data_IF_997325475832
#
_entry.id   IF_997325475832
#
_cell.length_a   1.000
_cell.length_b   1.000
_cell.length_c   1.000
_cell.angle_alpha   90.00
_cell.angle_beta   90.00
_cell.angle_gamma   90.00
#
_symmetry.space_group_name_H-M   'P 1'
#
loop_
_entity.id
_entity.type
_entity.pdbx_description
1 polymer ?
#
# COMPACT_ATOMS: atom_id res chain seq x y z
N UNK A 1 -16.35 13.11 -28.21
CA UNK A 1 -16.25 12.49 -27.10
C UNK A 1 -15.77 12.62 -26.34
N UNK A 2 -15.94 13.66 -25.16
CA UNK A 2 -14.88 14.29 -24.59
C UNK A 2 -15.28 13.54 -23.21
N UNK A 3 -14.18 12.85 -22.66
CA UNK A 3 -14.08 11.75 -21.12
C UNK A 3 -13.30 13.70 -20.56
N UNK A 4 -14.43 14.28 -20.01
CA UNK A 4 -13.96 14.66 -18.73
C UNK A 4 -13.45 14.25 -17.22
N UNK A 5 -12.26 14.47 -17.30
CA UNK A 5 -11.93 13.53 -16.07
C UNK A 5 -11.73 14.59 -14.76
N UNK A 6 -13.28 14.30 -14.06
CA UNK A 6 -13.64 15.10 -13.48
C UNK A 6 -12.31 15.76 -12.26
N UNK A 7 -12.22 16.79 -11.66
CA UNK A 7 -11.62 17.32 -10.78
C UNK A 7 -12.31 17.13 -9.01
N UNK A 8 -12.67 16.67 -9.38
CA UNK A 8 -12.59 16.43 -7.05
C UNK A 8 -13.26 14.70 -7.39
N UNK A 9 -12.43 13.94 -6.68
CA UNK A 9 -12.16 12.75 -6.79
C UNK A 9 -13.59 12.62 -5.05
N UNK A 10 -14.63 12.12 -5.11
CA UNK A 10 -15.43 11.63 -4.19
C UNK A 10 -16.03 10.00 -4.30
N UNK A 11 -14.95 9.22 -3.94
CA UNK A 11 -15.97 8.27 -3.47
C UNK A 11 -16.85 8.10 -2.59
N UNK A 12 -18.20 8.14 -3.02
CA UNK A 12 -19.35 8.31 -1.68
C UNK A 12 -19.10 7.06 -0.95
N UNK A 13 -17.82 6.96 -0.17
CA UNK A 13 -18.63 6.12 0.96
C UNK A 13 -19.39 6.39 1.85
N UNK A 14 -20.30 5.65 2.02
CA UNK A 14 -20.98 5.90 3.34
C UNK A 14 -20.20 5.79 4.69
N UNK A 15 -19.12 6.32 4.67
CA UNK A 15 -18.25 6.06 5.76
C UNK A 15 -18.42 5.14 6.72
N UNK A 16 -17.46 4.22 6.71
CA UNK A 16 -18.29 3.05 7.63
C UNK A 16 -17.95 2.02 6.83
N UNK A 17 -17.81 0.40 8.33
CA UNK A 17 -17.60 -0.64 7.43
C UNK A 17 -19.00 -1.19 7.50
N UNK A 18 -19.53 -1.92 6.35
CA UNK A 18 -20.67 -2.57 6.28
C UNK A 18 -20.95 -3.63 7.53
N UNK A 19 -22.27 -3.81 7.36
CA UNK A 19 -22.35 -4.99 8.67
C UNK A 19 -22.47 -6.74 8.02
N UNK A 20 -21.90 -6.35 6.89
CA UNK A 20 -21.38 -7.71 6.47
C UNK A 20 -20.17 -8.06 7.13
N UNK A 21 -19.09 -6.64 6.42
CA UNK A 21 -17.65 -6.55 7.12
C UNK A 21 -17.64 -6.73 8.36
N UNK A 22 -18.33 -6.02 9.53
CA UNK A 22 -18.39 -6.22 10.44
C UNK A 22 -18.31 -7.21 11.25
N UNK A 23 -19.65 -8.32 10.68
CA UNK A 23 -19.66 -9.94 11.25
C UNK A 23 -18.85 -10.78 10.91
N UNK A 24 -18.00 -10.40 9.46
CA UNK A 24 -17.14 -11.07 9.34
C UNK A 24 -15.59 -10.90 9.89
N UNK A 25 -15.52 -9.55 10.51
CA UNK A 25 -14.26 -8.92 11.39
C UNK A 25 -14.41 -9.88 12.70
N UNK A 26 -15.95 -9.64 13.35
CA UNK A 26 -16.15 -10.56 14.57
C UNK A 26 -16.31 -11.98 14.44
N UNK A 27 -16.47 -12.37 13.53
CA UNK A 27 -15.96 -13.74 13.55
C UNK A 27 -14.79 -14.57 13.18
N UNK A 28 -13.92 -13.48 12.81
CA UNK A 28 -12.21 -14.00 12.46
C UNK A 28 -12.07 -15.20 13.46
N UNK A 29 -11.17 -15.75 13.52
CA UNK A 29 -10.67 -16.97 14.18
C UNK A 29 -9.29 -16.52 13.49
N UNK A 30 -8.44 -15.81 14.20
CA UNK A 30 -6.74 -15.67 14.09
C UNK A 30 -5.90 -16.62 13.58
N UNK A 31 -5.86 -17.79 14.79
CA UNK A 31 -4.96 -18.92 14.22
C UNK A 31 -5.26 -19.48 12.54
N UNK A 32 -6.65 -19.36 12.66
CA UNK A 32 -6.86 -20.35 11.35
C UNK A 32 -6.21 -19.56 10.14
N UNK A 33 -6.44 -18.47 10.46
CA UNK A 33 -5.92 -17.39 9.38
C UNK A 33 -4.14 -17.09 9.41
N UNK A 34 -3.61 -17.44 10.73
CA UNK A 34 -2.40 -17.57 10.68
C UNK A 34 -2.06 -18.83 9.70
N UNK A 35 -3.04 -20.01 10.24
CA UNK A 35 -2.61 -20.99 9.50
C UNK A 35 -2.75 -21.24 7.97
N UNK A 36 -3.50 -20.40 7.31
CA UNK A 36 -3.90 -20.08 6.34
C UNK A 36 -3.12 -19.57 5.50
N UNK A 37 -2.38 -18.40 6.26
CA UNK A 37 -1.69 -17.80 5.43
C UNK A 37 -0.25 -18.31 5.26
N UNK A 38 0.10 -18.92 6.25
CA UNK A 38 1.25 -19.96 6.49
C UNK A 38 1.29 -21.05 4.99
N UNK A 39 0.34 -21.27 4.68
CA UNK A 39 0.18 -22.45 3.43
C UNK A 39 0.48 -21.44 2.14
N UNK A 40 0.51 -20.42 2.55
CA UNK A 40 0.42 -19.33 1.24
C UNK A 40 2.21 -18.79 1.31
N UNK A 41 2.63 -19.27 2.28
CA UNK A 41 4.33 -18.73 2.28
C UNK A 41 4.32 -17.45 3.18
N UNK A 42 3.58 -17.22 3.82
CA UNK A 42 3.33 -15.50 4.51
C UNK A 42 2.93 -15.91 6.08
N UNK A 43 4.41 -15.72 6.60
CA UNK A 43 4.44 -16.07 8.01
C UNK A 43 3.42 -14.62 8.51
N UNK A 44 3.05 -15.11 9.65
CA UNK A 44 1.74 -14.54 10.54
C UNK A 44 2.03 -14.29 12.11
N UNK A 45 1.67 -13.26 12.66
CA UNK A 45 1.01 -12.98 14.19
C UNK A 45 0.28 -12.02 14.55
N UNK A 46 -0.60 -12.02 14.89
CA UNK A 46 -1.66 -10.47 15.12
C UNK A 46 -1.92 -10.73 16.44
N UNK A 47 -1.47 -11.56 17.64
CA UNK A 47 -1.72 -11.47 18.50
C UNK A 47 -3.12 -11.15 19.46
N UNK A 48 -4.30 -11.84 18.47
CA UNK A 48 -5.27 -11.64 18.77
C UNK A 48 -5.95 -10.81 18.10
N UNK A 49 -5.53 -9.84 17.32
CA UNK A 49 -6.11 -8.60 16.91
C UNK A 49 -6.61 -9.52 15.49
N UNK A 50 -8.16 -9.55 15.68
CA UNK A 50 -9.11 -9.86 14.71
C UNK A 50 -9.78 -8.78 13.31
N UNK A 51 -9.29 -7.58 13.67
CA UNK A 51 -8.91 -6.46 12.10
C UNK A 51 -7.68 -6.64 11.50
N UNK A 52 -6.67 -6.55 12.48
CA UNK A 52 -5.39 -6.95 11.46
C UNK A 52 -5.59 -8.29 10.82
N UNK A 53 -5.79 -9.15 11.57
CA UNK A 53 -5.95 -10.63 10.76
C UNK A 53 -6.55 -10.61 9.76
N UNK A 54 -7.96 -10.43 10.02
CA UNK A 54 -8.79 -9.90 8.44
C UNK A 54 -8.42 -9.42 7.96
N UNK A 55 -7.97 -8.04 7.93
CA UNK A 55 -7.67 -7.12 7.07
C UNK A 55 -6.14 -7.74 5.86
N UNK A 56 -5.53 -8.62 6.25
CA UNK A 56 -4.30 -8.97 5.90
C UNK A 56 -4.56 -10.20 5.32
N UNK A 57 -5.60 -11.14 5.65
CA UNK A 57 -6.33 -12.03 5.02
C UNK A 57 -6.79 -11.79 3.72
N UNK A 58 -7.78 -10.40 4.09
CA UNK A 58 -8.74 -10.14 2.81
C UNK A 58 -7.58 -9.71 1.86
N UNK A 59 -6.86 -9.06 2.18
CA UNK A 59 -5.86 -8.74 0.96
C UNK A 59 -4.99 -9.50 -0.16
N UNK A 60 -4.43 -10.27 0.95
CA UNK A 60 -4.27 -11.41 -0.06
C UNK A 60 -4.72 -12.17 -0.81
N UNK A 61 -5.71 -13.00 -0.48
CA UNK A 61 -7.65 -12.99 -1.29
C UNK A 61 -7.65 -11.95 -2.29
N UNK A 62 -7.99 -10.45 -2.38
CA UNK A 62 -7.59 -9.71 -3.16
C UNK A 62 -6.12 -9.89 -4.13
N UNK A 63 -5.55 -9.83 -3.97
CA UNK A 63 -4.00 -9.70 -4.66
C UNK A 63 -4.00 -10.87 -5.60
N UNK A 64 -4.26 -12.18 -5.12
CA UNK A 64 -4.36 -13.10 -5.72
C UNK A 64 -5.26 -12.92 -6.75
N UNK A 65 -6.48 -12.87 -6.70
CA UNK A 65 -7.53 -12.55 -7.53
C UNK A 65 -7.19 -11.58 -8.39
N UNK A 66 -6.89 -10.59 -8.38
CA UNK A 66 -6.40 -9.40 -8.90
C UNK A 66 -5.02 -9.77 -9.92
N UNK A 67 -3.95 -10.88 -9.43
CA UNK A 67 -2.93 -10.84 -10.25
C UNK A 67 -3.04 -12.49 -11.36
N UNK A 68 -4.38 -13.38 -10.72
CA UNK A 68 -4.94 -14.28 -11.95
C UNK A 68 -6.02 -13.83 -12.66
N UNK A 69 -6.89 -12.85 -12.29
CA UNK A 69 -7.94 -12.22 -13.34
C UNK A 69 -7.44 -11.11 -14.26
N UNK A 70 -6.29 -10.37 -13.60
CA UNK A 70 -5.81 -9.03 -14.86
C UNK A 70 -4.45 -9.27 -15.38
N UNK A 71 -3.97 -10.41 -15.26
CA UNK A 71 -2.88 -11.31 -15.39
C UNK A 71 -1.58 -9.85 -14.51
N UNK A 72 -1.59 -9.53 -13.68
CA UNK A 72 -0.65 -8.41 -13.01
C UNK A 72 0.40 -9.79 -11.85
N UNK A 73 1.47 -9.62 -11.60
CA UNK A 73 2.10 -10.38 -10.69
C UNK A 73 2.69 -9.64 -9.86
N UNK A 74 2.01 -8.99 -8.79
CA UNK A 74 2.31 -8.05 -7.57
C UNK A 74 2.52 -8.96 -6.53
N UNK A 75 3.56 -8.47 -6.13
CA UNK A 75 4.15 -10.14 -4.59
C UNK A 75 3.68 -9.57 -3.33
N UNK A 76 3.18 -10.86 -3.07
CA UNK A 76 2.80 -10.77 -1.43
C UNK A 76 4.41 -10.68 -0.60
N UNK A 77 3.11 -9.89 0.56
CA UNK A 77 4.69 -9.86 1.42
C UNK A 77 4.88 -11.08 2.54
N UNK A 78 6.34 -11.55 2.59
CA UNK A 78 6.96 -12.87 3.26
C UNK A 78 6.09 -12.60 4.84
N UNK A 79 6.27 -11.30 5.49
CA UNK A 79 5.45 -12.31 6.65
C UNK A 79 4.56 -10.54 6.79
N UNK A 80 3.92 -10.52 8.09
CA UNK A 80 2.98 -9.82 9.00
C UNK A 80 3.09 -10.00 10.07
N UNK A 81 3.55 -9.07 11.00
CA UNK A 81 3.51 -9.08 12.53
C UNK A 81 2.54 -7.52 12.87
N UNK A 82 1.65 -8.21 14.21
CA UNK A 82 1.16 -6.77 15.09
C UNK A 82 2.23 -6.56 16.04
N UNK A 83 2.60 -5.43 16.29
CA UNK A 83 3.94 -5.82 17.22
C UNK A 83 3.74 -4.38 18.23
N UNK A 84 4.71 -4.22 19.46
CA UNK A 84 4.67 -3.33 19.92
C UNK A 84 5.79 -1.77 19.30
N UNK A 85 5.55 -1.32 18.81
CA UNK A 85 6.56 -0.13 18.54
C UNK A 85 7.61 0.32 19.15
N UNK A 86 6.83 0.32 20.28
CA UNK A 86 8.19 1.18 21.43
C UNK A 86 8.91 -0.16 21.62
N UNK A 87 8.77 -1.29 21.58
CA UNK A 87 9.74 -2.45 21.54
C UNK A 87 10.90 -2.29 20.06
N UNK A 88 10.51 -1.97 19.36
CA UNK A 88 11.08 -2.42 18.13
C UNK A 88 12.02 -0.95 17.71
N UNK A 89 13.38 -1.08 16.82
CA UNK A 89 13.98 -0.16 16.97
C UNK A 89 14.36 0.52 15.42
N UNK A 90 12.92 1.69 15.74
CA UNK A 90 12.69 2.62 14.79
C UNK A 90 11.97 4.24 15.61
N UNK A 91 12.34 4.69 14.35
CA UNK A 91 12.42 6.01 14.96
C UNK A 91 11.03 6.36 15.05
N UNK A 92 9.86 6.05 14.33
CA UNK A 92 8.93 6.96 14.43
C UNK A 92 7.88 5.91 15.04
N UNK A 93 7.59 5.57 16.55
CA UNK A 93 6.54 5.24 17.63
C UNK A 93 5.08 5.04 17.06
N UNK A 94 4.75 6.08 16.24
CA UNK A 94 3.46 6.51 16.37
C UNK A 94 2.74 6.08 14.82
N UNK A 95 3.28 5.05 14.31
CA UNK A 95 2.97 5.00 12.85
C UNK A 95 1.47 3.68 13.21
N UNK A 96 0.60 3.57 12.14
CA UNK A 96 0.12 2.85 12.26
C UNK A 96 0.67 1.37 11.47
N UNK A 97 1.60 1.32 10.56
CA UNK A 97 2.24 0.18 10.42
C UNK A 97 3.15 0.71 9.15
N UNK A 98 4.16 -0.25 8.53
CA UNK A 98 5.13 0.21 8.12
C UNK A 98 6.15 -1.37 7.62
N UNK A 99 6.39 -1.50 6.37
CA UNK A 99 6.77 -1.70 5.76
C UNK A 99 8.59 -2.21 6.03
N UNK A 100 9.38 -3.35 6.44
CA UNK A 100 11.01 -3.60 6.06
C UNK A 100 11.29 -3.98 4.69
N UNK A 101 12.19 -2.80 4.04
CA UNK A 101 12.68 -3.45 3.01
C UNK A 101 14.05 -3.62 3.04
N UNK A 102 14.87 -3.99 2.01
CA UNK A 102 15.99 -4.56 1.69
C UNK A 102 17.21 -3.23 1.85
N UNK A 103 17.86 -3.25 2.43
CA UNK A 103 18.10 -3.79 3.61
C UNK A 103 17.34 -3.98 4.91
N UNK A 104 17.15 -4.88 5.22
CA UNK A 104 16.48 -5.32 6.50
C UNK A 104 17.17 -4.78 7.57
N UNK A 105 16.75 -4.11 8.31
CA UNK A 105 17.23 -3.06 9.47
C UNK A 105 16.74 -3.14 10.72
N UNK A 106 15.60 -4.23 10.82
CA UNK A 106 14.55 -4.43 12.18
C UNK A 106 15.23 -5.51 13.01
N UNK A 107 15.34 -5.30 13.84
CA UNK A 107 15.42 -6.83 14.67
C UNK A 107 14.66 -6.48 16.02
N UNK A 108 14.64 -7.91 16.29
CA UNK A 108 13.30 -8.53 17.52
C UNK A 108 14.53 -8.70 18.81
N UNK A 109 13.97 -8.70 19.74
CA UNK A 109 14.77 -8.18 20.83
C UNK A 109 16.37 -9.03 20.96
N UNK A 110 16.41 -10.08 20.53
CA UNK A 110 18.06 -11.14 20.28
C UNK A 110 18.58 -11.43 19.19
N UNK A 111 18.56 -10.17 18.86
CA UNK A 111 19.73 -9.62 17.08
C UNK A 111 18.65 -10.62 15.97
N UNK A 112 18.01 -11.34 15.80
CA UNK A 112 17.16 -11.94 14.62
C UNK A 112 17.10 -10.47 13.69
N UNK A 113 17.35 -10.60 12.59
CA UNK A 113 17.05 -10.06 11.57
C UNK A 113 15.67 -10.08 10.80
N UNK A 114 14.81 -9.19 10.83
CA UNK A 114 13.39 -9.82 9.86
C UNK A 114 13.51 -9.47 8.53
N UNK A 115 13.53 -10.67 8.21
CA UNK A 115 13.30 -10.78 6.21
C UNK A 115 13.01 -9.40 5.95
N UNK A 116 13.23 -8.97 4.73
CA UNK A 116 12.66 -8.00 3.61
C UNK A 116 11.14 -8.10 3.25
N UNK A 117 10.03 -7.19 2.68
CA UNK A 117 8.92 -7.27 2.32
C UNK A 117 7.97 -7.69 4.06
N UNK A 118 8.70 -7.82 5.14
CA UNK A 118 7.80 -7.50 6.32
C UNK A 118 6.77 -6.60 6.81
N UNK A 119 6.06 -6.87 6.89
CA UNK A 119 5.00 -5.46 7.72
C UNK A 119 4.77 -5.83 8.57
N UNK A 120 5.05 -4.56 9.20
CA UNK A 120 4.53 -4.55 10.73
C UNK A 120 3.43 -3.76 10.44
N UNK A 121 2.50 -3.99 11.84
CA UNK A 121 1.12 -3.32 12.58
C UNK A 121 1.49 -3.04 14.12
N UNK A 122 1.48 -1.45 13.99
CA UNK A 122 1.50 -1.06 15.83
C UNK A 122 0.13 -2.04 16.35
N UNK A 123 0.45 -2.48 17.71
CA UNK A 123 -0.61 -3.55 18.49
C UNK A 123 -0.91 -2.43 19.21
N UNK A 124 -0.92 -0.64 19.41
CA UNK A 124 -1.85 0.17 20.18
C UNK A 124 -3.23 0.97 19.18
N UNK A 125 -2.90 0.11 17.96
CA UNK A 125 -4.18 0.79 16.92
C UNK A 125 -5.69 -0.45 17.24
N UNK A 126 -5.50 -1.66 17.59
CA UNK A 126 -6.75 -2.23 18.28
C UNK A 126 -6.18 -2.92 19.38
N UNK A 127 -6.81 -3.22 20.66
CA UNK A 127 -6.99 -3.51 21.61
C UNK A 127 -7.82 -5.31 21.34
N UNK A 128 -7.22 -6.19 21.36
CA UNK A 128 -7.62 -8.03 21.34
C UNK A 128 -9.02 -8.01 22.11
N UNK A 129 -9.29 -7.49 22.98
CA UNK A 129 -10.81 -7.45 24.01
C UNK A 129 -11.82 -6.60 24.02
N UNK A 130 -11.46 -5.73 22.91
CA UNK A 130 -12.63 -4.57 22.56
C UNK A 130 -13.14 -4.11 21.47
N UNK A 131 -13.46 -5.36 20.89
CA UNK A 131 -13.95 -5.64 18.83
C UNK A 131 -14.97 -4.18 18.82
N UNK A 132 -15.73 -3.99 19.45
CA UNK A 132 -16.78 -2.65 19.20
C UNK A 132 -16.23 -1.71 19.10
N UNK A 133 -15.13 -0.90 20.41
CA UNK A 133 -14.65 0.22 20.26
C UNK A 133 -13.51 0.11 19.35
N UNK A 134 -12.71 -0.92 18.66
CA UNK A 134 -11.79 -0.79 17.54
C UNK A 134 -12.50 -0.68 16.23
N UNK A 135 -13.67 -0.90 16.01
CA UNK A 135 -14.69 -0.90 14.76
C UNK A 135 -14.79 -0.08 14.90
N UNK A 136 -15.52 1.15 15.80
CA UNK A 136 -15.44 2.61 15.98
C UNK A 136 -14.40 3.06 15.61
N UNK A 137 -12.84 3.29 15.88
CA UNK A 137 -11.89 3.37 15.64
C UNK A 137 -11.47 2.73 14.21
N UNK A 138 -11.01 2.30 13.57
CA UNK A 138 -11.25 2.19 12.13
C UNK A 138 -12.09 2.68 11.14
N UNK A 139 -13.45 2.87 11.85
CA UNK A 139 -14.11 3.76 10.87
C UNK A 139 -13.65 5.27 10.95
N UNK A 140 -13.57 5.60 12.25
CA UNK A 140 -12.92 6.99 12.73
C UNK A 140 -11.46 6.99 11.92
N UNK A 141 -11.17 6.23 11.54
CA UNK A 141 -9.35 6.63 11.39
C UNK A 141 -9.97 6.86 9.44
N UNK A 142 -10.70 6.09 8.87
CA UNK A 142 -10.36 6.02 7.50
C UNK A 142 -11.36 8.17 7.56
N UNK A 143 -11.99 8.16 8.46
CA UNK A 143 -12.71 9.65 8.48
C UNK A 143 -11.98 10.37 8.48
N UNK A 144 -11.26 10.52 9.03
CA UNK A 144 -9.73 11.45 9.65
C UNK A 144 -8.97 11.14 8.42
N UNK A 145 -8.46 9.96 7.65
CA UNK A 145 -7.95 10.34 6.59
C UNK A 145 -8.34 10.87 5.55
N UNK A 146 -9.67 10.96 5.03
CA UNK A 146 -10.41 11.58 3.78
C UNK A 146 -10.85 13.04 4.49
N UNK A 147 -10.94 12.93 5.28
CA UNK A 147 -11.09 14.73 5.87
C UNK A 147 -9.46 15.69 5.78
N UNK A 148 -8.51 14.81 6.69
CA UNK A 148 -7.39 15.65 6.14
C UNK A 148 -6.38 15.40 5.06
N UNK A 149 -7.07 14.78 4.28
CA UNK A 149 -6.24 14.29 2.83
C UNK A 149 -5.02 13.71 2.86
N UNK A 150 -4.87 12.89 4.15
CA UNK A 150 -3.39 12.56 4.08
C UNK A 150 -2.91 11.04 3.16
N UNK A 151 -4.28 10.40 2.57
CA UNK A 151 -3.45 9.19 1.76
C UNK A 151 -4.34 9.53 0.99
N UNK A 152 -4.53 8.99 -0.70
CA UNK A 152 -5.25 9.09 -2.25
C UNK A 152 -6.55 8.23 -1.11
N UNK A 153 -7.40 7.51 -0.91
CA UNK A 153 -8.19 6.61 -0.21
C UNK A 153 -8.88 7.04 1.16
N UNK A 154 -10.05 6.89 1.32
CA UNK A 154 -11.24 6.93 2.43
C UNK A 154 -11.19 5.48 2.76
N UNK A 155 -10.91 4.16 1.90
CA UNK A 155 -11.16 2.76 2.51
C UNK A 155 -10.68 2.88 3.22
N UNK A 156 -11.42 2.17 4.58
CA UNK A 156 -10.56 1.71 6.19
C UNK A 156 -9.59 0.90 6.01
N UNK A 157 -9.23 0.04 4.54
CA UNK A 157 -7.90 -0.49 4.13
C UNK A 157 -7.00 -0.11 3.84
N UNK A 158 -6.98 1.28 3.70
CA UNK A 158 -6.11 1.65 2.67
C UNK A 158 -4.48 1.99 3.38
N UNK A 159 -4.75 1.87 4.73
CA UNK A 159 -2.87 2.09 5.16
C UNK A 159 -2.39 0.49 5.04
N UNK A 160 -3.56 -0.57 5.29
CA UNK A 160 -2.83 -2.39 4.83
C UNK A 160 -2.65 -2.25 3.38
N UNK A 161 -3.47 -1.85 2.48
CA UNK A 161 -2.96 -1.69 0.77
C UNK A 161 -2.10 -0.94 0.94
N UNK A 162 -1.47 -0.09 1.24
CA UNK A 162 -0.17 0.66 1.30
C UNK A 162 0.71 0.10 1.90
N UNK A 163 0.94 -0.71 2.56
CA UNK A 163 2.06 -1.52 2.95
C UNK A 163 2.24 -2.81 2.25
N UNK A 164 1.14 -3.12 1.78
CA UNK A 164 1.15 -4.29 0.40
C UNK A 164 1.66 -3.87 -1.08
N UNK A 165 1.43 -2.84 -1.29
CA UNK A 165 1.75 -1.32 -2.15
C UNK A 165 2.78 -1.77 -2.56
N UNK A 166 4.07 -0.99 -1.04
CA UNK A 166 4.91 -1.42 -0.88
C UNK A 166 5.89 -2.86 -0.94
N UNK A 167 5.47 -3.85 -0.90
CA UNK A 167 5.85 -5.22 -0.89
C UNK A 167 5.89 -5.44 -1.95
N UNK A 168 4.54 -5.00 -2.97
CA UNK A 168 4.79 -5.20 -4.79
C UNK A 168 5.95 -4.75 -5.28
N UNK A 169 5.95 -3.08 -4.90
CA UNK A 169 7.41 -2.10 -5.15
C UNK A 169 8.49 -2.94 -5.53
N UNK A 170 8.61 -3.14 -4.18
CA UNK A 170 10.11 -3.81 -4.12
C UNK A 170 10.16 -5.71 -4.55
N UNK A 171 9.30 -5.97 -4.75
CA UNK A 171 9.24 -7.40 -5.78
C UNK A 171 9.40 -6.77 -7.31
N UNK A 172 8.31 -6.16 -7.59
CA UNK A 172 8.90 -5.48 -9.00
C UNK A 172 10.40 -4.64 -9.19
N UNK A 173 10.63 -4.00 -8.19
CA UNK A 173 12.05 -3.80 -8.33
C UNK A 173 13.13 -4.75 -8.60
N UNK A 174 13.28 -5.82 -7.78
CA UNK A 174 14.24 -6.68 -7.52
C UNK A 174 14.07 -7.84 -8.83
N UNK A 175 12.79 -7.98 -9.78
CA UNK A 175 12.79 -8.09 -10.99
C UNK A 175 13.54 -7.63 -11.98
N UNK A 176 14.48 -6.61 -11.30
CA UNK A 176 15.23 -5.93 -12.49
C UNK A 176 16.16 -5.18 -12.30
N UNK A 177 16.80 -5.26 -10.96
CA UNK A 177 18.05 -5.49 -10.68
C UNK A 177 18.75 -6.11 -9.21
N UNK A 178 19.99 -5.93 -9.34
CA UNK A 178 20.76 -7.22 -8.43
C UNK A 178 20.58 -6.50 -6.95
N UNK A 179 20.90 -7.43 -5.80
CA UNK A 179 20.47 -7.17 -4.59
C UNK A 179 21.48 -6.21 -4.12
N UNK A 180 22.25 -5.94 -4.84
CA UNK A 180 23.31 -4.73 -4.33
C UNK A 180 22.74 -3.46 -4.71
N UNK A 181 22.72 -3.36 -5.93
CA UNK A 181 21.97 -1.79 -7.21
C UNK A 181 20.74 -1.99 -6.41
N UNK A 182 19.75 -2.49 -5.41
CA UNK A 182 18.37 -2.93 -5.08
C UNK A 182 19.20 -1.50 -3.82
N UNK A 183 19.88 -2.42 -2.68
CA UNK A 183 20.52 -1.98 -1.46
C UNK A 183 20.69 -0.29 -1.79
N UNK A 184 21.79 -0.49 -2.86
CA UNK A 184 21.87 1.12 -2.91
C UNK A 184 21.30 2.36 -3.53
N UNK A 185 20.71 2.24 -4.49
CA UNK A 185 19.27 2.89 -4.12
C UNK A 185 18.26 2.98 -3.55
N UNK A 186 17.42 1.89 -2.08
CA UNK A 186 17.03 2.20 -1.21
C UNK A 186 17.43 3.35 -0.33
N UNK A 187 18.91 2.62 -0.05
CA UNK A 187 19.60 3.81 0.78
C UNK A 187 19.60 5.19 0.10
N UNK A 188 20.13 5.81 -1.19
CA UNK A 188 20.06 6.68 -1.25
C UNK A 188 18.49 7.57 -1.30
N UNK A 189 17.48 6.85 -1.18
CA UNK A 189 15.87 7.75 -1.03
C UNK A 189 15.95 8.22 0.33
N UNK A 190 16.54 7.30 1.15
CA UNK A 190 16.04 7.63 2.59
C UNK A 190 17.55 8.79 3.02
N UNK A 191 18.22 9.14 2.18
CA UNK A 191 19.03 10.36 2.42
C UNK A 191 18.64 11.61 2.29
N UNK A 192 18.37 12.69 2.82
CA UNK A 192 17.97 13.90 3.31
C UNK A 192 18.09 14.69 2.28
N UNK A 193 19.29 14.68 1.65
CA UNK A 193 19.53 15.36 0.08
C UNK A 193 18.59 14.92 -1.02
N UNK A 194 18.69 13.58 -1.29
CA UNK A 194 17.53 13.09 -2.44
C UNK A 194 16.36 13.04 -1.96
N UNK A 195 16.27 13.22 -0.47
CA UNK A 195 14.25 13.56 -0.23
C UNK A 195 14.00 14.74 -0.81
N UNK A 196 14.76 16.09 -0.31
CA UNK A 196 14.82 17.56 -0.94
C UNK A 196 15.11 17.44 -2.44
N UNK A 197 15.69 16.67 -3.21
CA UNK A 197 15.65 17.43 -4.50
C UNK A 197 14.32 16.29 -4.72
N UNK A 198 13.79 15.21 -4.42
CA UNK A 198 12.74 14.51 -4.93
C UNK A 198 11.41 15.67 -4.41
N UNK A 199 11.57 16.32 -3.14
CA UNK A 199 10.28 17.33 -3.31
C UNK A 199 10.31 18.37 -4.03
N UNK A 200 11.67 19.53 -4.36
CA UNK A 200 12.03 20.20 -5.10
C UNK A 200 11.25 20.07 -6.57
N UNK A 201 11.76 18.53 -7.40
CA UNK A 201 11.59 18.66 -8.45
C UNK A 201 10.03 17.55 -9.35
N UNK A 202 10.13 17.04 -7.96
CA UNK A 202 8.25 16.20 -8.16
C UNK A 202 7.15 17.07 -7.41
N UNK A 203 7.49 17.10 -6.23
CA UNK A 203 6.57 17.69 -5.24
C UNK A 203 5.96 18.61 -6.02
N UNK A 204 6.01 19.39 -6.69
CA UNK A 204 5.01 20.50 -7.54
C UNK A 204 4.69 20.08 -8.87
N UNK A 205 4.66 18.47 -9.04
CA UNK A 205 4.05 17.65 -10.16
C UNK A 205 2.74 17.01 -9.53
N UNK A 206 2.93 16.53 -8.02
CA UNK A 206 1.58 15.65 -7.31
C UNK A 206 1.73 16.92 -6.55
N UNK A 207 1.25 17.76 -6.24
CA UNK A 207 0.78 18.63 -5.48
C UNK A 207 -1.13 18.43 -5.15
N UNK A 208 -2.14 17.34 -6.45
CA UNK A 208 -2.63 16.86 -5.48
C UNK A 208 -2.84 15.87 -5.13
N UNK A 209 -1.46 14.99 -4.77
CA UNK A 209 -1.48 13.79 -4.19
C UNK A 209 -1.69 14.38 -2.69
N UNK A 210 -1.37 13.55 -1.71
CA UNK A 210 -1.55 13.74 -0.22
C UNK A 210 0.30 13.92 -0.08
N UNK A 211 0.63 14.61 1.30
CA UNK A 211 1.65 15.27 1.48
C UNK A 211 2.69 13.95 2.07
N UNK A 212 1.98 13.08 2.40
CA UNK A 212 2.31 11.73 2.83
C UNK A 212 3.51 10.99 1.48
N UNK A 213 2.40 11.13 0.73
CA UNK A 213 3.38 10.27 -0.67
C UNK A 213 4.20 11.21 -1.27
N UNK A 214 4.03 12.62 -0.80
CA UNK A 214 5.04 13.56 -1.63
C UNK A 214 6.39 13.34 -0.75
N UNK A 215 6.72 12.85 0.28
CA UNK A 215 7.84 12.54 1.45
C UNK A 215 8.95 11.78 0.08
N UNK A 216 8.71 10.74 -0.47
CA UNK A 216 10.14 10.07 -1.07
C UNK A 216 9.19 9.16 -2.20
N UNK A 217 9.86 8.58 -3.35
CA UNK A 217 9.86 7.72 -4.26
C UNK A 217 8.99 6.65 -4.37
N UNK A 218 9.44 5.93 -2.96
CA UNK A 218 8.76 4.60 -2.29
C UNK A 218 7.02 5.11 -1.94
N UNK A 219 6.45 6.00 -1.51
CA UNK A 219 5.43 6.45 -0.32
C UNK A 219 4.72 7.21 -1.55
N UNK A 220 5.21 7.43 -2.84
CA UNK A 220 4.49 8.03 -3.68
C UNK A 220 3.97 7.01 -4.69
N UNK A 221 4.82 5.68 -5.03
CA UNK A 221 4.51 4.61 -5.62
C UNK A 221 3.22 3.86 -4.86
N UNK A 222 3.21 3.64 -3.49
CA UNK A 222 2.61 2.77 -2.44
C UNK A 222 0.79 3.56 -2.79
N UNK A 223 1.04 4.85 -2.14
CA UNK A 223 -0.36 6.00 -2.51
C UNK A 223 -0.51 5.18 -3.94
N UNK A 224 0.15 5.94 -4.85
CA UNK A 224 -0.80 5.51 -6.56
C UNK A 224 -1.25 4.25 -6.57
N UNK A 225 -0.51 3.26 -6.11
CA UNK A 225 -0.84 1.63 -6.19
C UNK A 225 -2.20 1.45 -5.70
N UNK A 226 -1.89 2.18 -3.85
CA UNK A 226 -2.90 1.73 -3.37
C UNK A 226 -4.59 2.55 -4.16
N UNK A 227 -4.18 3.70 -4.50
CA UNK A 227 -5.26 3.88 -5.48
C UNK A 227 -5.85 3.04 -6.27
N UNK A 228 -4.80 2.75 -7.23
CA UNK A 228 -5.56 1.32 -8.30
C UNK A 228 -6.26 0.15 -7.71
N UNK A 229 -5.43 -0.17 -6.57
CA UNK A 229 -6.30 -1.22 -6.15
C UNK A 229 -7.60 -0.61 -5.41
N UNK A 230 -7.72 -0.06 -4.85
CA UNK A 230 -8.84 0.85 -4.50
C UNK A 230 -10.20 1.04 -5.49
N UNK A 231 -9.78 1.49 -6.72
CA UNK A 231 -10.65 1.86 -8.04
C UNK A 231 -10.92 0.69 -8.50
N UNK A 232 -10.11 -0.91 -8.22
CA UNK A 232 -10.11 -2.44 -8.87
C UNK A 232 -11.53 -2.66 -7.91
N UNK A 233 -11.97 -2.68 -6.95
CA UNK A 233 -12.71 -3.14 -6.24
C UNK A 233 -14.00 -2.54 -5.74
N UNK A 234 -15.12 -3.59 -5.43
CA UNK A 234 -16.30 -3.48 -5.27
C UNK A 234 -16.44 -2.47 -3.50
N UNK A 235 -16.68 -1.70 -3.46
CA UNK A 235 -16.74 -0.75 -1.81
C UNK A 235 -17.15 -1.98 -0.78
N UNK A 236 -18.43 -2.45 -1.60
CA UNK A 236 -19.89 -3.23 -0.22
C UNK A 236 -18.64 -4.63 -0.39
N UNK A 237 -18.46 -5.02 -1.04
CA UNK A 237 -18.27 -6.28 -1.37
C UNK A 237 -16.44 -6.66 -0.75
N UNK A 238 -15.45 -5.62 -1.62
CA UNK A 238 -14.26 -5.93 -1.47
C UNK A 238 -13.40 -6.75 -2.83
N UNK A 239 -14.79 -6.97 -3.71
CA UNK A 239 -14.12 -8.11 -4.88
C UNK A 239 -13.67 -6.99 -5.87
N UNK A 240 -12.78 -7.77 -6.56
CA UNK A 240 -12.30 -7.05 -7.47
C UNK A 240 -12.97 -7.51 -8.53
N UNK A 241 -13.58 -5.81 -9.68
CA UNK A 241 -14.54 -5.51 -10.42
C UNK A 241 -13.64 -5.14 -11.74
N UNK A 242 -12.77 -4.29 -12.06
CA UNK A 242 -12.07 -3.54 -12.79
C UNK A 242 -10.85 -3.26 -12.60
N UNK A 243 -10.08 -3.70 -14.13
CA UNK A 243 -8.87 -3.34 -14.68
C UNK A 243 -8.42 -1.92 -13.97
N UNK A 244 -8.52 -1.53 -12.71
CA UNK A 244 -7.61 0.05 -12.84
C UNK A 244 -6.11 0.12 -13.41
N UNK A 245 -5.36 -1.23 -13.46
CA UNK A 245 -3.87 -1.14 -13.80
C UNK A 245 -3.77 -1.05 -14.90
N UNK A 246 -5.03 -1.33 -16.35
CA UNK A 246 -4.53 -1.03 -17.53
C UNK A 246 -4.67 0.03 -17.78
N UNK A 247 -4.93 0.83 -17.38
CA UNK A 247 -4.65 2.45 -17.84
C UNK A 247 -4.38 3.20 -17.27
N UNK A 248 -2.76 2.59 -16.42
CA UNK A 248 -2.04 3.27 -15.36
C UNK A 248 -0.67 3.09 -15.76
N UNK A 249 0.12 3.39 -14.89
CA UNK A 249 2.31 3.60 -15.14
C UNK A 249 2.01 1.90 -15.60
N UNK A 250 1.92 1.45 -14.79
CA UNK A 250 1.81 0.15 -14.87
C UNK A 250 1.51 -1.15 -16.65
N UNK A 251 0.84 -0.28 -16.94
CA UNK A 251 0.44 -0.85 -18.38
C UNK A 251 1.86 -0.70 -19.48
N UNK A 252 2.76 -1.71 -19.77
CA UNK A 252 4.06 -1.30 -20.46
C UNK A 252 4.11 -1.85 -21.79
N UNK A 253 2.57 -2.24 -22.29
CA UNK A 253 2.75 -1.97 -23.69
C UNK A 253 3.23 -0.27 -24.09
N UNK A 254 4.26 -1.00 -24.60
CA UNK A 254 5.16 0.40 -25.64
C UNK A 254 3.98 1.31 -26.91
N UNK A 255 3.05 0.63 -27.08
CA UNK A 255 1.93 0.86 -28.05
C UNK A 255 1.30 1.81 -26.88
N UNK A 256 0.75 1.55 -25.66
CA UNK A 256 0.35 2.32 -24.72
C UNK A 256 0.66 3.53 -24.09
N UNK A 257 2.15 3.65 -23.74
CA UNK A 257 3.13 4.72 -23.51
C UNK A 257 3.43 5.83 -24.74
N UNK A 258 3.42 5.11 -25.99
CA UNK A 258 3.70 5.75 -27.38
C UNK A 258 2.18 6.35 -27.60
N UNK A 259 0.82 5.83 -27.49
CA UNK A 259 -0.46 6.12 -27.59
C UNK A 259 -0.64 7.48 -26.70
N UNK A 260 -0.65 6.78 -24.83
CA UNK A 260 -0.80 7.75 -24.16
C UNK A 260 0.21 9.03 -24.26
N UNK A 261 1.34 8.70 -25.05
CA UNK A 261 1.87 10.23 -25.30
C UNK A 261 1.36 10.71 -26.89
N UNK A 262 0.65 10.56 -27.46
CA UNK A 262 0.15 10.39 -28.35
C UNK A 262 -1.44 11.44 -28.53
N UNK A 263 -1.96 11.30 -27.75
CA UNK A 263 -3.64 11.49 -27.52
C UNK A 263 -4.01 11.44 -26.16
N UNK A 264 -3.34 11.97 -25.60
CA UNK A 264 -3.83 12.52 -23.90
C UNK A 264 -3.75 14.66 -24.28
N UNK A 265 -4.37 14.97 -24.48
CA UNK A 265 -4.36 16.61 -24.49
C UNK A 265 -3.95 16.76 -23.13
N UNK A 266 -3.54 15.88 -22.36
CA UNK A 266 -2.99 16.87 -20.81
C UNK A 266 -1.55 16.26 -20.65
N UNK A 267 -0.88 16.95 -20.90
CA UNK A 267 0.81 16.71 -20.87
C UNK A 267 0.84 16.42 -19.17
N UNK A 268 0.53 17.38 -18.61
CA UNK A 268 0.34 17.26 -16.92
C UNK A 268 0.36 15.25 -16.25
N UNK A 269 -0.58 14.57 -17.33
CA UNK A 269 -0.58 13.62 -16.63
C UNK A 269 -0.12 12.33 -17.42
N UNK A 270 0.41 12.66 -18.51
CA UNK A 270 1.78 12.30 -19.33
C UNK A 270 3.18 12.40 -18.02
N UNK A 271 2.92 13.33 -18.08
CA UNK A 271 4.63 13.49 -17.27
C UNK A 271 4.71 12.46 -15.99
N UNK A 272 3.57 12.05 -15.40
CA UNK A 272 3.09 12.10 -14.07
C UNK A 272 3.24 10.69 -14.19
N UNK A 273 2.52 9.63 -14.96
CA UNK A 273 2.46 8.66 -15.45
C UNK A 273 4.03 7.86 -16.08
N UNK A 274 4.65 9.08 -16.62
CA UNK A 274 5.87 8.50 -17.27
C UNK A 274 6.96 8.38 -15.90
N UNK A 275 6.56 9.34 -14.66
CA UNK A 275 7.48 9.25 -13.13
C UNK A 275 7.31 8.32 -12.71
N UNK A 276 5.80 7.96 -12.84
CA UNK A 276 5.60 6.99 -12.04
C UNK A 276 5.95 5.59 -12.49
N UNK A 277 6.42 5.14 -13.67
CA UNK A 277 6.76 3.87 -14.20
C UNK A 277 8.29 4.02 -13.59
N UNK A 278 9.13 5.12 -14.11
CA UNK A 278 10.73 5.00 -13.75
C UNK A 278 10.72 4.50 -12.58
N UNK A 279 10.10 5.46 -11.46
CA UNK A 279 10.02 5.07 -10.25
C UNK A 279 9.58 3.53 -9.49
N UNK A 280 8.72 3.61 -9.91
CA UNK A 280 7.94 1.69 -10.44
C UNK A 280 9.33 0.84 -10.78
N UNK A 281 9.94 0.87 -11.97
CA UNK A 281 11.44 0.33 -12.02
C UNK A 281 12.48 0.79 -11.35
N UNK A 282 12.27 1.34 -10.51
CA UNK A 282 13.39 1.87 -9.64
C UNK A 282 14.39 2.81 -10.11
N UNK A 283 13.95 3.29 -11.40
CA UNK A 283 14.58 4.82 -11.62
C UNK A 283 14.46 5.76 -10.78
N UNK A 284 15.24 6.36 -10.03
CA UNK A 284 14.72 7.44 -9.20
C UNK A 284 15.77 8.73 -9.69
N UNK A 285 16.33 8.89 -10.38
CA UNK A 285 17.01 10.22 -10.87
C UNK A 285 16.40 10.79 -11.82
#
# INVERSE_FOLDING_TARGET
>A
MQTTFSTTYKPSFKAGLTSKIINEVKSTNVANIETNLLEKGIIAGFQDDKISAFCVSKLVEIIQIINKKFKTNFELPKAVFVDDFEKLNIENKKLFAFTNFLPAKIKQGCGEVFSEQTIFLNNRNFKSHDIETNLKNLNALADRNYSSKFYSGDLFFHNYIHEFSHCAHEGAMRKKMTAEEFVQRISKIYDEKSIAEFQTKYGKLFTDSPIYSQSNQLELIADELSRLFELSLNVSTLEPQNNSFKNSFLNQNKIFTKINSLFSDDKNLKNKNRVLYDFWSGRFD
#
